data_IF_948852785724
#
_entry.id   IF_948852785724
#
_cell.length_a   1.000
_cell.length_b   1.000
_cell.length_c   1.000
_cell.angle_alpha   90.00
_cell.angle_beta   90.00
_cell.angle_gamma   90.00
#
_symmetry.space_group_name_H-M   'P 1'
#
loop_
_entity.id
_entity.type
_entity.pdbx_description
1 polymer ?
#
# COMPACT_ATOMS: atom_id res chain seq x y z
N UNK A 1 -9.14 -91.44 -20.44
CA UNK A 1 -7.71 -92.09 -20.61
C UNK A 1 -6.73 -91.06 -20.63
N UNK A 2 -5.61 -90.89 -19.73
CA UNK A 2 -4.98 -89.65 -19.87
C UNK A 2 -5.10 -88.72 -19.26
N UNK A 3 -4.96 -88.36 -17.47
CA UNK A 3 -4.52 -86.80 -17.19
C UNK A 3 -3.14 -85.99 -17.34
N UNK A 4 -3.40 -85.03 -17.66
CA UNK A 4 -2.25 -84.38 -17.08
C UNK A 4 -2.29 -83.11 -16.62
N UNK A 5 -1.83 -83.32 -15.31
CA UNK A 5 -1.54 -82.44 -13.65
C UNK A 5 -0.66 -81.28 -14.67
N UNK A 6 -1.38 -80.17 -14.34
CA UNK A 6 -0.55 -79.20 -14.70
C UNK A 6 -0.41 -78.19 -13.30
N UNK A 7 0.75 -78.11 -12.86
CA UNK A 7 1.50 -77.33 -12.32
C UNK A 7 1.47 -75.90 -12.47
N UNK A 8 0.73 -74.96 -11.18
CA UNK A 8 0.67 -73.86 -11.51
C UNK A 8 1.83 -73.41 -10.48
N UNK A 9 2.56 -72.96 -11.36
CA UNK A 9 3.92 -71.97 -9.92
C UNK A 9 3.26 -70.72 -10.13
N UNK A 10 2.82 -70.38 -8.45
CA UNK A 10 2.44 -69.31 -8.35
C UNK A 10 3.56 -67.92 -8.00
N UNK A 11 3.84 -67.06 -8.88
CA UNK A 11 4.84 -66.21 -8.54
C UNK A 11 4.21 -64.95 -8.19
N UNK A 12 4.77 -64.49 -6.78
CA UNK A 12 4.03 -63.44 -5.77
C UNK A 12 4.86 -62.56 -6.10
N UNK A 13 4.30 -61.45 -7.37
CA UNK A 13 4.67 -60.01 -7.92
C UNK A 13 4.87 -59.26 -5.92
N UNK A 14 5.81 -58.80 -5.57
CA UNK A 14 5.70 -58.02 -4.65
C UNK A 14 5.66 -56.54 -5.48
N UNK A 15 4.59 -55.98 -5.50
CA UNK A 15 4.44 -54.84 -5.82
C UNK A 15 4.79 -53.70 -4.88
N UNK A 16 6.33 -53.31 -4.91
CA UNK A 16 6.85 -52.32 -4.11
C UNK A 16 5.87 -50.83 -4.44
N UNK A 17 5.30 -50.47 -3.61
CA UNK A 17 3.90 -49.03 -3.60
C UNK A 17 5.44 -48.05 -2.80
N UNK A 18 5.83 -47.39 -4.08
CA UNK A 18 7.15 -46.34 -3.72
C UNK A 18 6.18 -45.24 -3.37
N UNK A 19 5.81 -45.18 -2.05
CA UNK A 19 5.25 -43.80 -1.85
C UNK A 19 5.71 -42.51 -2.36
N UNK A 20 5.60 -42.08 -3.34
CA UNK A 20 6.28 -40.62 -4.02
C UNK A 20 5.50 -39.97 -2.58
N UNK A 21 6.44 -39.92 -1.54
CA UNK A 21 6.47 -38.56 -0.65
C UNK A 21 6.62 -37.17 -1.87
N UNK A 22 5.45 -36.58 -2.20
CA UNK A 22 5.46 -35.36 -2.19
C UNK A 22 6.34 -34.68 -1.73
N UNK A 23 7.78 -34.19 -1.82
CA UNK A 23 8.86 -33.15 -1.48
C UNK A 23 7.91 -31.92 -1.93
N UNK A 24 7.27 -31.57 -1.55
CA UNK A 24 7.02 -30.29 -1.21
C UNK A 24 8.41 -29.18 -1.11
N UNK A 25 9.09 -29.31 -1.82
CA UNK A 25 9.94 -28.02 -1.86
C UNK A 25 10.09 -27.45 -0.79
N UNK A 26 10.35 -27.02 0.61
CA UNK A 26 10.58 -26.15 1.58
C UNK A 26 11.24 -24.81 1.18
N UNK A 27 10.98 -24.32 0.13
CA UNK A 27 11.22 -22.85 -0.61
C UNK A 27 12.78 -22.95 -0.26
N UNK A 28 13.72 -24.16 -0.29
CA UNK A 28 15.18 -24.32 0.19
C UNK A 28 15.55 -24.09 1.97
N UNK A 29 14.14 -23.86 2.18
CA UNK A 29 14.37 -23.64 4.15
C UNK A 29 14.28 -25.31 4.89
N UNK A 30 15.46 -25.84 5.12
CA UNK A 30 15.70 -27.12 5.92
C UNK A 30 14.80 -26.87 7.07
N UNK A 31 14.89 -26.17 8.40
CA UNK A 31 14.34 -25.72 9.57
C UNK A 31 14.10 -24.21 9.80
N UNK A 32 12.85 -24.16 10.60
CA UNK A 32 12.88 -22.56 10.84
C UNK A 32 11.51 -22.21 11.17
N UNK A 33 11.01 -20.94 11.97
CA UNK A 33 9.73 -20.76 12.37
C UNK A 33 9.62 -19.31 11.62
N UNK A 34 8.72 -19.41 10.91
CA UNK A 34 7.98 -17.76 10.05
C UNK A 34 7.49 -17.43 10.70
N UNK A 35 7.15 -16.29 10.86
CA UNK A 35 6.21 -15.45 11.60
C UNK A 35 5.83 -13.95 10.41
N UNK A 36 4.76 -13.79 10.23
CA UNK A 36 4.82 -12.68 9.18
C UNK A 36 3.62 -12.21 9.89
N UNK A 37 3.71 -10.27 10.27
CA UNK A 37 2.98 -9.12 10.50
C UNK A 37 3.05 -8.89 9.34
N UNK A 38 1.40 -8.48 8.63
CA UNK A 38 1.46 -7.64 7.74
C UNK A 38 -0.58 -6.77 7.81
N UNK A 39 -0.72 -5.64 7.46
CA UNK A 39 -1.50 -4.90 7.21
C UNK A 39 -2.61 -5.89 6.16
N UNK A 40 -3.67 -5.94 6.31
CA UNK A 40 -5.22 -6.81 5.85
C UNK A 40 -5.53 -6.15 4.35
N UNK A 41 -5.15 -6.54 3.06
CA UNK A 41 -5.58 -6.42 1.70
C UNK A 41 -5.34 -7.69 0.86
N UNK A 42 -5.83 -7.80 -0.67
CA UNK A 42 -6.14 -8.68 -1.28
C UNK A 42 -4.66 -9.13 -1.61
N UNK A 43 -3.30 -8.12 -1.89
CA UNK A 43 -1.95 -8.52 -2.21
C UNK A 43 -1.40 -9.02 -1.55
N UNK A 44 -2.13 -8.66 -0.14
CA UNK A 44 -0.82 -8.91 1.19
C UNK A 44 -1.30 -10.40 1.33
N UNK A 45 -2.85 -10.50 0.98
CA UNK A 45 -2.86 -12.27 1.32
C UNK A 45 -2.35 -12.91 0.32
N UNK A 46 -2.17 -12.75 -0.88
CA UNK A 46 -1.28 -13.25 -1.84
C UNK A 46 -0.02 -13.75 -1.50
N UNK A 47 0.50 -12.68 -1.17
CA UNK A 47 2.04 -12.87 -0.55
C UNK A 47 2.21 -14.04 0.35
N UNK A 48 1.39 -13.47 1.83
CA UNK A 48 1.22 -14.10 2.94
C UNK A 48 0.73 -15.79 2.88
N UNK A 49 -0.01 -16.14 1.54
CA UNK A 49 -0.62 -17.59 1.05
C UNK A 49 0.24 -18.27 0.41
N UNK A 50 1.47 -17.40 -0.11
CA UNK A 50 2.44 -17.96 -1.31
C UNK A 50 3.76 -18.72 -0.20
N UNK A 51 3.45 -17.66 0.93
CA UNK A 51 4.66 -18.08 1.90
C UNK A 51 4.42 -19.16 2.91
N UNK A 52 2.83 -19.06 2.60
CA UNK A 52 2.55 -20.64 3.62
C UNK A 52 2.65 -22.11 2.95
N UNK A 53 2.76 -21.96 1.47
CA UNK A 53 3.42 -23.14 0.95
C UNK A 53 4.58 -23.76 1.10
N UNK A 54 5.28 -22.96 1.85
CA UNK A 54 7.01 -23.43 2.37
C UNK A 54 6.83 -23.89 3.34
N UNK A 55 5.99 -24.40 4.17
CA UNK A 55 5.57 -24.82 4.96
C UNK A 55 5.76 -26.45 5.14
N UNK A 56 6.20 -27.54 6.38
CA UNK A 56 6.74 -28.29 6.27
C UNK A 56 6.72 -28.89 7.43
N UNK A 57 7.14 -30.03 7.95
CA UNK A 57 6.89 -30.95 9.10
C UNK A 57 8.48 -30.07 10.10
N UNK A 58 9.48 -29.48 9.44
CA UNK A 58 10.38 -29.09 9.96
C UNK A 58 10.07 -27.36 9.44
N UNK A 59 9.55 -26.73 9.13
CA UNK A 59 9.46 -25.63 8.47
C UNK A 59 8.41 -25.07 8.84
N UNK A 60 8.05 -24.31 10.12
CA UNK A 60 6.25 -23.75 10.61
C UNK A 60 6.07 -21.73 9.92
N UNK A 61 5.38 -22.08 9.33
CA UNK A 61 5.23 -20.85 8.71
C UNK A 61 3.30 -20.00 9.30
N UNK A 62 3.57 -19.50 9.85
CA UNK A 62 1.91 -18.74 10.59
C UNK A 62 2.30 -16.83 9.60
N UNK A 63 0.79 -16.32 9.82
CA UNK A 63 0.39 -14.97 9.69
C UNK A 63 -0.31 -14.38 10.50
N UNK A 64 -0.17 -13.12 10.68
CA UNK A 64 -1.19 -12.04 11.37
C UNK A 64 -1.48 -10.66 10.54
N UNK A 65 -2.68 -10.78 9.77
CA UNK A 65 -3.19 -9.60 8.84
C UNK A 65 -4.38 -9.07 9.60
N UNK A 66 -3.85 -7.78 9.63
CA UNK A 66 -4.24 -6.99 10.54
C UNK A 66 -4.43 -5.22 10.46
N UNK A 67 -5.90 -4.59 10.25
CA UNK A 67 -5.47 -2.94 9.98
C UNK A 67 -4.49 -2.50 11.40
N UNK A 68 -4.29 -3.33 11.84
CA UNK A 68 -3.53 -2.99 13.54
C UNK A 68 -2.38 -2.91 13.35
N UNK A 69 -1.87 -3.83 12.54
CA UNK A 69 -0.51 -4.08 12.33
C UNK A 69 0.57 -2.61 12.34
N UNK A 70 0.62 -1.44 12.42
CA UNK A 70 1.42 -0.59 12.43
C UNK A 70 1.42 -0.43 14.36
N UNK A 71 0.17 -0.36 14.92
CA UNK A 71 0.41 -0.24 16.45
C UNK A 71 1.05 -1.24 17.03
N UNK A 72 1.10 -2.81 16.29
CA UNK A 72 1.27 -3.80 17.00
C UNK A 72 3.10 -4.27 16.16
N UNK A 73 3.60 -3.49 15.55
CA UNK A 73 4.82 -3.93 14.97
C UNK A 73 6.42 -3.66 15.76
N UNK A 74 6.13 -2.07 16.73
CA UNK A 74 7.24 -2.16 17.34
C UNK A 74 7.28 -2.84 18.65
N UNK A 75 6.78 -3.29 19.20
CA UNK A 75 6.34 -3.55 20.52
C UNK A 75 6.50 -5.04 19.87
N UNK A 76 5.96 -5.46 19.05
CA UNK A 76 6.55 -7.18 18.95
C UNK A 76 7.69 -7.74 17.73
N UNK A 77 8.42 -6.37 17.02
CA UNK A 77 9.62 -6.65 16.85
C UNK A 77 10.96 -6.47 17.86
N UNK A 78 10.24 -5.36 18.97
CA UNK A 78 11.28 -5.15 20.40
C UNK A 78 11.37 -6.21 21.55
N UNK A 79 10.49 -7.39 21.59
CA UNK A 79 10.81 -8.61 21.93
C UNK A 79 11.97 -9.49 21.81
N UNK A 80 12.36 -10.55 22.78
CA UNK A 80 13.21 -10.81 22.56
C UNK A 80 13.21 -12.46 22.64
N UNK A 81 13.04 -13.33 22.28
CA UNK A 81 13.01 -13.06 20.20
C UNK A 81 12.19 -12.77 19.97
N UNK A 82 12.35 -11.74 18.48
CA UNK A 82 10.42 -11.28 18.37
C UNK A 82 9.41 -11.79 17.60
N UNK A 83 8.39 -11.36 18.41
CA UNK A 83 7.58 -12.21 17.97
C UNK A 83 6.92 -12.68 16.59
N UNK A 84 7.45 -11.44 15.78
CA UNK A 84 7.56 -11.74 14.18
C UNK A 84 8.51 -11.65 13.41
N UNK A 85 9.11 -12.60 12.85
CA UNK A 85 9.99 -12.81 11.83
C UNK A 85 10.24 -11.95 10.71
N UNK A 86 8.82 -11.57 10.14
CA UNK A 86 9.07 -10.75 9.27
C UNK A 86 7.72 -9.81 9.48
N UNK A 87 7.76 -8.62 9.15
CA UNK A 87 6.75 -7.63 9.07
C UNK A 87 6.32 -7.30 7.89
N UNK A 88 5.51 -7.20 6.97
CA UNK A 88 5.72 -6.71 6.04
C UNK A 88 5.20 -5.10 6.23
N UNK A 89 5.63 -4.03 5.48
CA UNK A 89 5.64 -2.59 5.83
C UNK A 89 5.60 -2.03 4.44
N UNK A 90 5.12 -0.74 4.66
CA UNK A 90 5.25 0.58 3.36
C UNK A 90 6.08 1.64 4.19
N UNK A 91 6.07 2.25 2.81
CA UNK A 91 7.09 3.47 3.07
C UNK A 91 7.29 4.56 4.10
N UNK A 92 5.86 4.14 5.17
CA UNK A 92 6.14 4.96 6.43
C UNK A 92 5.81 4.70 7.42
N UNK A 93 5.23 2.91 7.45
CA UNK A 93 5.48 2.10 8.92
C UNK A 93 6.77 1.24 8.81
N UNK A 94 7.60 1.56 7.95
CA UNK A 94 9.48 1.04 8.30
C UNK A 94 10.06 2.26 9.08
N UNK A 95 9.61 2.85 9.13
CA UNK A 95 10.50 4.24 9.31
C UNK A 95 10.88 4.00 11.04
N UNK A 96 9.64 4.03 12.37
CA UNK A 96 9.94 3.54 13.77
C UNK A 96 10.67 2.22 13.69
N UNK A 97 10.52 1.13 12.86
CA UNK A 97 11.71 0.32 12.97
C UNK A 97 12.82 -0.06 12.77
N UNK A 98 13.30 1.20 11.69
CA UNK A 98 14.48 1.97 11.61
C UNK A 98 15.18 2.86 12.31
N UNK A 99 14.03 3.53 13.38
CA UNK A 99 14.71 4.36 14.04
C UNK A 99 14.62 3.50 15.67
N UNK A 100 14.03 2.32 15.85
CA UNK A 100 14.94 1.84 17.32
C UNK A 100 15.45 0.57 16.67
N UNK A 101 16.04 0.77 15.56
CA UNK A 101 17.10 -0.95 15.10
C UNK A 101 16.56 -1.67 15.58
N UNK A 102 15.02 -2.44 15.04
CA UNK A 102 14.53 -3.65 15.16
C UNK A 102 14.21 -4.47 13.77
N UNK A 103 15.19 -3.54 12.56
CA UNK A 103 15.02 -4.84 11.18
C UNK A 103 16.50 -4.82 11.23
N UNK A 104 17.03 -6.43 10.72
CA UNK A 104 17.93 -6.55 10.47
C UNK A 104 18.48 -5.88 8.64
N UNK A 105 20.11 -5.36 8.24
CA UNK A 105 20.46 -5.46 7.51
C UNK A 105 20.58 -6.58 6.55
N UNK A 106 19.93 -6.71 5.14
CA UNK A 106 20.10 -7.67 4.55
C UNK A 106 20.72 -8.50 3.23
N UNK A 107 21.76 -7.50 3.22
CA UNK A 107 23.10 -7.41 2.28
C UNK A 107 23.40 -8.95 2.05
N UNK A 108 23.91 -9.39 3.25
CA UNK A 108 24.50 -10.97 3.12
C UNK A 108 23.49 -11.73 2.87
N UNK A 109 22.15 -11.89 3.28
CA UNK A 109 20.87 -12.44 2.72
C UNK A 109 20.81 -12.50 1.07
N UNK A 110 20.42 -11.12 0.84
CA UNK A 110 20.52 -10.50 -0.44
C UNK A 110 21.57 -11.63 -1.74
N UNK A 111 23.30 -10.91 -0.82
CA UNK A 111 24.15 -11.80 -1.53
C UNK A 111 23.92 -13.03 -1.94
N UNK A 112 23.50 -13.87 -0.88
CA UNK A 112 23.72 -15.53 -0.79
C UNK A 112 22.37 -15.85 -1.59
N UNK A 113 20.95 -15.32 -1.20
CA UNK A 113 19.80 -15.86 -1.65
C UNK A 113 18.63 -15.00 -2.36
N UNK A 114 19.14 -13.51 -2.91
CA UNK A 114 18.53 -12.42 -3.53
C UNK A 114 18.82 -12.94 -4.79
N UNK A 115 19.11 -13.51 -5.63
CA UNK A 115 19.73 -14.05 -7.21
C UNK A 115 18.38 -13.75 -7.75
N UNK A 116 16.82 -13.73 -7.62
CA UNK A 116 16.31 -13.52 -8.10
C UNK A 116 15.56 -11.86 -7.89
N UNK A 117 15.94 -11.20 -7.10
CA UNK A 117 15.32 -9.97 -6.73
C UNK A 117 16.11 -8.69 -7.48
N UNK A 118 15.17 -8.33 -8.00
CA UNK A 118 15.88 -7.04 -9.00
C UNK A 118 16.09 -5.88 -7.67
N UNK A 119 16.93 -4.84 -8.77
CA UNK A 119 17.79 -3.63 -7.56
C UNK A 119 16.99 -2.70 -6.89
N UNK A 120 15.84 -2.49 -8.03
CA UNK A 120 14.57 -1.94 -7.70
C UNK A 120 13.49 -2.10 -6.42
N UNK A 121 13.82 -3.12 -6.15
CA UNK A 121 13.17 -4.00 -4.82
C UNK A 121 14.05 -3.53 -3.74
N UNK A 122 15.21 -3.44 -4.16
CA UNK A 122 15.90 -3.57 -3.04
C UNK A 122 16.12 -1.72 -2.38
N UNK A 123 15.29 -1.71 -0.68
CA UNK A 123 15.30 -0.32 -0.05
C UNK A 123 16.64 -0.37 0.53
N UNK A 124 17.06 0.79 0.58
CA UNK A 124 18.85 0.79 1.19
C UNK A 124 18.35 2.08 1.64
N UNK A 125 19.14 2.09 3.38
CA UNK A 125 18.75 3.37 4.02
C UNK A 125 20.10 3.38 4.49
N UNK A 126 20.96 4.23 4.71
CA UNK A 126 22.17 4.58 4.95
C UNK A 126 23.68 3.72 4.39
N UNK A 127 23.17 3.17 2.98
CA UNK A 127 23.46 2.28 2.11
C UNK A 127 23.31 0.76 2.50
N UNK A 128 22.90 0.30 3.31
CA UNK A 128 22.09 -1.32 3.76
C UNK A 128 21.17 -1.35 2.88
N UNK A 129 20.96 -2.71 2.43
CA UNK A 129 19.40 -3.18 2.54
C UNK A 129 18.23 -3.51 3.75
N UNK A 130 17.30 -3.03 4.08
CA UNK A 130 16.46 -2.59 5.19
C UNK A 130 15.14 -3.61 4.82
N UNK A 131 14.64 -3.51 3.69
CA UNK A 131 13.47 -3.72 3.11
C UNK A 131 13.80 -4.65 1.59
N UNK A 132 13.01 -5.33 1.59
CA UNK A 132 12.56 -5.76 -0.37
C UNK A 132 11.13 -4.99 -0.26
N UNK A 133 10.95 -4.74 -1.56
CA UNK A 133 9.89 -3.95 -2.16
C UNK A 133 9.50 -5.12 -2.84
N UNK A 134 7.65 -5.43 -3.39
CA UNK A 134 7.50 -6.26 -3.97
C UNK A 134 6.49 -5.43 -4.73
N UNK A 135 5.76 -4.24 -4.29
CA UNK A 135 4.42 -4.02 -5.05
C UNK A 135 5.05 -1.89 -4.69
N UNK A 136 4.16 -1.43 -6.01
CA UNK A 136 4.35 0.38 -5.60
C UNK A 136 2.43 0.33 -5.89
N UNK A 137 2.63 1.76 -4.85
CA UNK A 137 1.19 1.80 -4.57
C UNK A 137 1.01 3.68 -4.89
N UNK A 138 -0.02 4.25 -5.40
CA UNK A 138 -0.48 5.60 -5.31
C UNK A 138 -1.55 5.84 -5.30
N UNK A 139 -2.19 6.63 -4.41
CA UNK A 139 -3.80 7.23 -4.91
C UNK A 139 -3.80 7.81 -6.50
N UNK A 140 -4.50 7.80 -6.75
CA UNK A 140 -5.18 8.33 -8.18
C UNK A 140 -6.79 8.71 -8.51
N UNK A 141 -6.96 9.14 -9.36
CA UNK A 141 -7.85 9.71 -9.94
C UNK A 141 -9.11 8.43 -10.51
N UNK A 142 -10.20 8.20 -9.96
CA UNK A 142 -10.80 7.83 -10.99
C UNK A 142 -12.40 8.40 -10.89
N UNK A 143 -12.52 8.23 -12.32
CA UNK A 143 -13.80 8.82 -12.96
C UNK A 143 -14.68 8.08 -13.95
N UNK A 144 -16.21 8.70 -13.27
CA UNK A 144 -17.05 7.92 -14.38
C UNK A 144 -17.21 8.81 -15.58
N UNK A 145 -16.85 7.76 -16.76
CA UNK A 145 -16.82 8.39 -17.84
C UNK A 145 -17.93 8.84 -18.07
N UNK A 146 -19.24 8.01 -18.26
CA UNK A 146 -20.63 8.12 -18.94
C UNK A 146 -21.08 9.20 -17.76
N UNK A 147 -20.84 9.83 -16.68
CA UNK A 147 -21.12 10.75 -15.99
C UNK A 147 -20.68 11.91 -16.74
N UNK A 148 -19.75 12.16 -16.69
CA UNK A 148 -19.33 13.51 -17.55
C UNK A 148 -19.47 12.82 -18.99
N UNK A 149 -19.69 12.57 -19.84
CA UNK A 149 -20.70 12.86 -20.95
C UNK A 149 -21.96 13.32 -20.63
N UNK A 150 -22.93 12.73 -20.10
CA UNK A 150 -23.97 12.99 -19.40
C UNK A 150 -24.40 14.48 -18.93
N UNK A 151 -23.13 14.80 -18.25
CA UNK A 151 -22.86 16.45 -17.79
C UNK A 151 -22.49 17.12 -18.84
N UNK A 152 -21.79 16.93 -20.30
CA UNK A 152 -21.34 17.42 -21.08
C UNK A 152 -19.26 17.84 -20.39
N UNK A 153 -18.85 17.18 -19.43
CA UNK A 153 -17.44 17.77 -19.24
C UNK A 153 -16.47 16.76 -19.52
N UNK A 154 -15.25 17.41 -19.93
CA UNK A 154 -13.92 16.86 -19.64
C UNK A 154 -13.40 16.22 -18.79
N UNK A 155 -12.78 15.18 -18.97
CA UNK A 155 -11.71 14.30 -18.01
C UNK A 155 -10.95 15.69 -17.52
N UNK A 156 -10.86 15.90 -15.97
CA UNK A 156 -9.95 16.57 -15.45
C UNK A 156 -8.70 17.06 -15.54
N UNK A 157 -7.88 17.27 -15.82
CA UNK A 157 -6.22 17.53 -15.31
C UNK A 157 -5.67 18.00 -14.15
N UNK A 158 -6.50 18.95 -13.77
CA UNK A 158 -5.80 19.84 -12.96
C UNK A 158 -7.22 19.64 -11.27
N UNK A 159 -7.44 20.20 -10.43
CA UNK A 159 -8.27 20.16 -9.02
C UNK A 159 -9.14 21.78 -9.59
N UNK A 160 -9.10 22.58 -10.08
CA UNK A 160 -9.75 23.63 -10.70
C UNK A 160 -10.64 22.82 -11.65
N UNK A 161 -10.28 21.90 -12.32
CA UNK A 161 -11.14 21.57 -13.35
C UNK A 161 -12.51 20.70 -13.00
N UNK A 162 -11.36 19.70 -12.30
CA UNK A 162 -12.43 18.77 -10.94
C UNK A 162 -13.45 19.04 -10.32
N UNK A 163 -13.02 20.86 -9.80
CA UNK A 163 -13.93 21.03 -8.71
C UNK A 163 -14.83 21.76 -9.71
N UNK A 164 -14.86 21.98 -11.10
CA UNK A 164 -15.57 22.69 -11.84
C UNK A 164 -16.65 21.88 -12.42
N UNK A 165 -15.66 20.53 -12.62
CA UNK A 165 -16.90 19.65 -13.50
C UNK A 165 -17.73 19.14 -12.55
N UNK A 166 -17.26 19.26 -11.27
CA UNK A 166 -18.08 18.37 -10.30
C UNK A 166 -19.15 19.22 -9.97
N UNK A 167 -19.18 20.76 -9.97
CA UNK A 167 -20.10 21.37 -9.94
C UNK A 167 -21.39 21.34 -10.54
N UNK A 168 -20.56 21.25 -11.93
CA UNK A 168 -22.04 21.12 -13.03
C UNK A 168 -22.52 19.93 -12.81
N UNK A 169 -22.03 19.09 -12.59
CA UNK A 169 -22.36 17.77 -12.40
C UNK A 169 -23.61 17.38 -11.32
N UNK A 170 -23.46 18.57 -10.04
CA UNK A 170 -24.39 18.32 -9.02
C UNK A 170 -25.58 19.59 -9.43
N UNK A 171 -25.15 20.92 -10.26
CA UNK A 171 -26.28 22.07 -10.29
C UNK A 171 -26.92 21.41 -11.94
N UNK A 172 -26.73 20.19 -12.47
CA UNK A 172 -27.82 19.55 -13.19
C UNK A 172 -28.35 18.57 -12.60
N UNK A 173 -28.38 18.33 -11.69
CA UNK A 173 -28.23 17.18 -10.54
C UNK A 173 -28.63 15.58 -10.96
N UNK A 174 -27.15 15.42 -11.44
CA UNK A 174 -26.91 14.44 -11.70
C UNK A 174 -26.86 13.62 -10.65
N UNK A 175 -25.64 14.14 -9.50
CA UNK A 175 -25.28 13.32 -8.43
C UNK A 175 -25.14 14.77 -7.39
N UNK A 176 -25.85 14.73 -6.11
CA UNK A 176 -25.45 16.14 -5.02
C UNK A 176 -24.32 16.02 -4.46
N UNK A 177 -23.49 15.04 -4.35
CA UNK A 177 -21.95 14.50 -3.39
C UNK A 177 -21.33 14.02 -4.58
N UNK A 178 -20.83 14.76 -5.63
CA UNK A 178 -20.13 14.15 -6.93
C UNK A 178 -18.55 13.36 -6.76
N UNK A 179 -18.24 13.87 -5.41
CA UNK A 179 -16.73 13.55 -5.02
C UNK A 179 -16.75 12.63 -3.58
N UNK A 180 -15.64 11.81 -3.96
CA UNK A 180 -15.33 10.99 -2.89
C UNK A 180 -13.38 10.88 -2.33
N UNK A 181 -13.00 11.24 -1.38
CA UNK A 181 -12.15 11.06 -1.06
C UNK A 181 -11.52 10.25 0.20
N UNK A 182 -10.42 10.04 0.32
CA UNK A 182 -10.42 8.92 1.64
C UNK A 182 -9.54 10.22 2.99
N UNK A 183 -11.10 10.87 3.52
CA UNK A 183 -10.74 11.90 4.64
C UNK A 183 -11.16 11.32 5.77
N UNK A 184 -11.45 10.35 6.62
CA UNK A 184 -11.44 9.54 7.46
C UNK A 184 -10.36 10.78 8.53
N UNK A 185 -10.76 11.14 9.62
CA UNK A 185 -9.72 12.27 10.71
C UNK A 185 -8.99 11.26 11.03
N UNK A 186 -7.75 11.40 11.16
CA UNK A 186 -6.72 10.60 11.74
C UNK A 186 -5.68 10.00 10.10
N UNK A 187 -5.02 9.33 10.18
CA UNK A 187 -3.73 8.90 8.73
C UNK A 187 -4.42 9.77 7.57
N UNK A 188 -5.84 8.95 7.67
CA UNK A 188 -6.29 9.53 6.34
C UNK A 188 -6.32 10.95 5.42
N UNK A 189 -6.58 11.46 6.65
CA UNK A 189 -6.71 13.37 6.25
C UNK A 189 -5.41 13.55 6.31
N UNK A 190 -4.48 13.13 6.94
CA UNK A 190 -2.88 13.29 7.20
C UNK A 190 -2.45 13.48 6.17
N UNK A 191 -2.86 11.95 5.36
CA UNK A 191 -2.41 11.51 3.60
C UNK A 191 -2.94 12.26 2.85
N UNK A 192 -4.12 12.94 2.65
CA UNK A 192 -4.77 13.71 2.07
C UNK A 192 -3.83 14.89 1.69
N UNK A 193 -3.73 15.60 2.89
CA UNK A 193 -2.94 17.11 3.11
C UNK A 193 -1.57 16.95 2.35
N UNK A 194 -1.29 15.66 2.99
CA UNK A 194 0.34 15.47 2.09
C UNK A 194 0.44 15.11 0.75
N UNK A 195 -0.15 14.59 -0.30
CA UNK A 195 -0.68 14.47 -1.49
C UNK A 195 -0.96 15.79 -2.10
N UNK A 196 -1.43 16.28 -1.78
CA UNK A 196 -2.31 17.96 -1.91
C UNK A 196 -0.79 18.92 -1.86
N UNK A 197 0.17 18.74 -0.83
CA UNK A 197 1.07 19.42 -0.34
C UNK A 197 2.56 18.86 -1.46
N UNK A 198 2.43 17.85 -1.72
CA UNK A 198 3.42 17.42 -2.48
C UNK A 198 3.47 17.96 -3.96
N UNK A 199 1.72 18.22 -4.53
CA UNK A 199 1.70 18.91 -5.46
C UNK A 199 1.94 20.40 -6.00
N UNK A 200 2.30 20.72 -4.86
CA UNK A 200 2.50 22.43 -4.71
C UNK A 200 4.27 22.26 -4.86
N UNK A 201 5.01 21.15 -4.88
CA UNK A 201 6.75 21.33 -5.21
C UNK A 201 7.06 21.74 -3.56
N UNK A 202 6.49 22.06 -2.76
CA UNK A 202 7.08 22.54 -1.51
C UNK A 202 7.85 21.36 -0.73
N UNK A 203 8.44 21.91 0.41
CA UNK A 203 9.22 20.51 1.13
C UNK A 203 8.44 21.08 2.47
N UNK A 204 8.27 19.90 3.27
CA UNK A 204 7.65 19.71 4.42
C UNK A 204 8.80 19.86 5.39
N UNK A 205 9.93 20.07 5.68
CA UNK A 205 10.62 20.90 6.54
C UNK A 205 11.52 21.75 5.97
N UNK A 206 12.21 22.67 7.01
CA UNK A 206 13.36 23.49 6.36
C UNK A 206 15.01 22.94 6.00
N UNK A 207 15.10 22.57 5.40
CA UNK A 207 16.40 22.27 4.50
C UNK A 207 16.36 21.12 5.09
N UNK A 208 17.57 20.58 5.69
CA UNK A 208 17.87 18.81 6.30
C UNK A 208 17.47 18.74 7.61
N UNK A 209 16.42 19.73 8.07
CA UNK A 209 16.19 19.90 9.50
C UNK A 209 15.15 18.93 10.13
N UNK A 210 14.93 18.87 11.01
CA UNK A 210 13.41 18.49 11.50
C UNK A 210 12.37 20.03 12.05
N UNK A 211 12.65 21.10 11.30
CA UNK A 211 12.05 22.40 11.65
C UNK A 211 10.55 22.35 10.58
N UNK A 212 9.51 21.88 10.68
CA UNK A 212 8.20 22.01 9.83
C UNK A 212 8.19 23.05 8.98
N UNK A 213 7.53 23.28 7.91
CA UNK A 213 7.62 24.25 6.60
C UNK A 213 6.27 23.68 6.26
N UNK A 214 5.29 23.57 6.84
CA UNK A 214 3.75 23.48 6.10
C UNK A 214 3.31 24.55 6.18
N UNK A 215 3.38 25.48 7.39
CA UNK A 215 2.48 27.12 7.41
C UNK A 215 3.11 27.84 6.81
N UNK A 216 2.73 28.15 5.13
CA UNK A 216 3.16 29.08 4.29
C UNK A 216 1.92 28.82 3.21
N UNK A 217 2.29 30.11 1.67
CA UNK A 217 0.99 29.99 0.78
C UNK A 217 0.99 28.84 0.34
N UNK A 218 1.80 27.76 0.41
CA UNK A 218 1.60 26.37 -0.55
C UNK A 218 0.89 25.31 0.55
N UNK A 219 0.91 25.43 1.90
CA UNK A 219 0.11 24.70 2.25
C UNK A 219 -1.28 25.25 2.77
N UNK A 220 -1.54 26.50 2.84
CA UNK A 220 -3.34 26.94 2.52
C UNK A 220 -3.88 27.00 1.32
N UNK A 221 -2.72 26.77 -0.20
CA UNK A 221 -3.64 26.51 -0.99
C UNK A 221 -3.53 24.80 -1.40
N UNK A 222 -2.83 24.13 -0.68
CA UNK A 222 -3.06 22.49 -0.29
C UNK A 222 -4.76 22.52 0.44
N UNK A 223 -4.53 23.13 1.58
CA UNK A 223 -5.54 23.51 2.49
C UNK A 223 -7.18 23.82 1.79
N UNK A 224 -6.94 24.61 1.02
CA UNK A 224 -8.10 24.85 0.43
C UNK A 224 -8.92 24.68 -0.03
N UNK A 225 -7.35 23.73 -0.96
CA UNK A 225 -8.15 22.74 -2.23
C UNK A 225 -8.58 21.77 -1.76
N UNK A 226 -8.46 21.00 -0.90
CA UNK A 226 -8.67 19.87 -0.15
C UNK A 226 -10.53 20.47 0.18
N UNK A 227 -10.45 21.56 1.30
CA UNK A 227 -11.83 21.83 1.88
C UNK A 227 -12.63 22.04 0.26
N UNK A 228 -12.47 22.63 -0.98
CA UNK A 228 -13.26 22.82 -1.99
C UNK A 228 -13.75 21.47 -2.40
N UNK A 229 -13.03 20.49 -2.38
CA UNK A 229 -13.23 18.96 -2.93
C UNK A 229 -14.57 18.49 -1.82
N UNK A 230 -14.29 19.02 -0.50
CA UNK A 230 -15.38 17.95 0.39
C UNK A 230 -16.31 18.79 0.33
N UNK A 231 -16.57 19.95 0.04
CA UNK A 231 -17.85 20.61 -0.30
C UNK A 231 -18.96 20.45 -0.79
N UNK A 232 -18.42 19.34 -2.09
CA UNK A 232 -18.54 18.42 -3.28
C UNK A 232 -18.60 16.77 -2.72
N UNK A 233 -18.69 16.51 -1.92
CA UNK A 233 -18.30 15.58 -1.05
C UNK A 233 -19.88 15.31 -0.08
N UNK A 234 -20.07 13.61 0.42
CA UNK A 234 -21.11 13.40 1.37
C UNK A 234 -20.84 14.15 2.71
N UNK A 235 -21.50 14.98 3.40
CA UNK A 235 -21.43 15.46 4.45
C UNK A 235 -20.47 14.70 5.34
N UNK A 236 -20.72 13.41 5.77
CA UNK A 236 -19.82 12.11 6.31
C UNK A 236 -18.44 12.13 6.13
N UNK A 237 -18.11 12.91 5.00
CA UNK A 237 -16.76 13.03 4.75
C UNK A 237 -15.69 12.50 5.51
N UNK A 238 -15.52 12.95 6.81
CA UNK A 238 -14.74 12.77 7.84
C UNK A 238 -14.08 11.09 8.28
N UNK A 239 -15.38 10.42 8.40
CA UNK A 239 -15.44 9.45 8.43
C UNK A 239 -15.20 8.30 7.28
N UNK A 240 -14.89 9.04 6.13
CA UNK A 240 -14.20 8.13 4.57
C UNK A 240 -12.90 7.63 4.81
N UNK A 241 -12.96 6.21 5.31
CA UNK A 241 -11.79 5.64 4.62
C UNK A 241 -11.59 4.61 3.28
N UNK A 242 -10.30 4.38 2.81
CA UNK A 242 -10.84 3.49 1.51
C UNK A 242 -11.72 2.25 1.46
N UNK A 243 -12.57 1.82 2.49
CA UNK A 243 -13.52 1.08 2.05
C UNK A 243 -14.92 1.79 2.02
N UNK A 244 -14.80 2.28 2.77
CA UNK A 244 -16.03 3.54 2.21
C UNK A 244 -15.92 3.92 0.99
N UNK A 245 -14.98 4.89 0.71
CA UNK A 245 -14.73 5.16 -0.38
C UNK A 245 -14.72 4.31 -1.49
N UNK A 246 -14.53 3.12 -1.58
CA UNK A 246 -14.69 2.67 -2.97
C UNK A 246 -16.22 2.00 -3.04
N UNK A 247 -16.90 1.35 -1.31
CA UNK A 247 -18.13 1.59 -1.43
C UNK A 247 -18.89 2.11 -1.86
N UNK A 248 -18.61 3.69 -2.05
CA UNK A 248 -19.17 4.91 -3.01
C UNK A 248 -19.32 4.78 -4.22
N UNK A 249 -17.65 4.13 -4.53
CA UNK A 249 -17.52 4.19 -6.43
C UNK A 249 -18.71 2.92 -6.72
N UNK A 250 -18.68 1.34 -5.95
CA UNK A 250 -19.33 0.56 -6.64
C UNK A 250 -20.73 0.62 -6.20
N UNK A 251 -21.58 1.28 -5.40
CA UNK A 251 -22.52 2.25 -5.50
C UNK A 251 -23.33 3.00 -6.72
N UNK A 252 -22.05 3.46 -7.11
CA UNK A 252 -22.41 4.47 -8.24
C UNK A 252 -23.00 5.90 -7.44
N UNK A 253 -22.61 5.94 -6.58
CA UNK A 253 -22.86 7.21 -5.46
C UNK A 253 -22.26 8.63 -5.49
N UNK A 254 -20.32 8.33 -6.51
CA UNK A 254 -19.67 9.40 -7.15
C UNK A 254 -19.44 9.51 -8.16
N UNK A 255 -18.65 10.24 -8.90
CA UNK A 255 -18.88 10.77 -10.48
C UNK A 255 -17.02 10.43 -10.22
N UNK A 256 -16.25 11.09 -9.41
CA UNK A 256 -15.06 10.87 -9.13
C UNK A 256 -14.47 10.37 -8.01
N UNK A 257 -13.76 10.02 -7.81
CA UNK A 257 -12.87 9.66 -6.05
C UNK A 257 -11.73 9.32 -6.10
N UNK A 258 -10.61 9.61 -5.26
CA UNK A 258 -9.24 9.62 -5.38
C UNK A 258 -8.67 8.71 -4.75
N UNK A 259 -8.21 7.47 -4.67
CA UNK A 259 -8.50 6.28 -4.27
C UNK A 259 -7.26 5.87 -4.32
N UNK A 260 -6.71 4.33 -3.43
CA UNK A 260 -5.53 4.18 -3.73
C UNK A 260 -5.84 3.08 -4.84
N UNK A 261 -4.99 2.40 -5.81
CA UNK A 261 -4.10 2.21 -6.90
C UNK A 261 -4.57 0.22 -6.33
N UNK A 262 -4.14 -0.25 -5.23
CA UNK A 262 -4.59 -1.08 -4.20
C UNK A 262 -5.99 -1.77 -4.67
N UNK A 263 -6.91 -0.67 -4.92
CA UNK A 263 -8.36 -0.79 -4.91
C UNK A 263 -9.10 -1.21 -6.61
N UNK A 264 -7.87 -0.69 -7.33
CA UNK A 264 -8.25 -0.59 -8.97
C UNK A 264 -8.81 -2.06 -8.82
N UNK A 265 -7.95 -3.28 -9.25
CA UNK A 265 -8.74 -4.45 -9.06
C UNK A 265 -9.76 -4.81 -9.05
N UNK A 266 -10.40 -4.71 -7.62
CA UNK A 266 -11.82 -4.76 -6.63
C UNK A 266 -12.91 -3.72 -7.48
N UNK A 267 -12.91 -2.62 -7.99
CA UNK A 267 -13.55 -1.80 -8.52
C UNK A 267 -13.62 -2.41 -10.01
N UNK A 268 -13.03 -2.54 -10.72
CA UNK A 268 -12.32 -2.95 -11.85
C UNK A 268 -13.09 -4.58 -12.27
N UNK A 269 -13.66 -5.67 -11.14
CA UNK A 269 -14.31 -6.47 -11.54
C UNK A 269 -15.87 -6.20 -11.32
N UNK A 270 -16.40 -7.28 -11.85
CA UNK A 270 -18.27 -7.17 -11.82
C UNK A 270 -18.41 -8.08 -10.44
N UNK A 271 -17.78 -8.57 -9.40
CA UNK A 271 -17.93 -8.90 -8.32
C UNK A 271 -18.70 -7.95 -7.24
N UNK A 272 -18.07 -6.87 -7.76
CA UNK A 272 -18.06 -5.41 -6.45
C UNK A 272 -19.37 -4.53 -7.23
N UNK A 273 -18.99 -3.83 -8.29
CA UNK A 273 -20.24 -3.44 -8.77
C UNK A 273 -20.54 -3.27 -10.30
N UNK A 274 -21.59 -2.45 -10.64
CA UNK A 274 -22.55 -3.29 -11.60
C UNK A 274 -22.09 -3.08 -12.78
N UNK A 275 -22.40 -3.87 -14.12
CA UNK A 275 -21.31 -3.76 -15.23
C UNK A 275 -21.09 -2.63 -16.02
N UNK A 276 -22.41 -1.55 -15.86
CA UNK A 276 -22.16 -0.48 -16.66
C UNK A 276 -20.88 0.41 -15.48
N UNK A 277 -20.75 0.61 -14.62
CA UNK A 277 -20.19 1.20 -13.71
C UNK A 277 -18.54 0.93 -14.18
N UNK A 278 -18.58 -0.55 -14.02
CA UNK A 278 -16.98 -1.25 -14.60
C UNK A 278 -17.08 -0.56 -15.81
N UNK A 279 -18.09 -0.33 -16.65
CA UNK A 279 -17.39 -0.63 -18.08
C UNK A 279 -17.07 1.42 -18.40
N UNK A 280 -17.76 2.38 -17.48
CA UNK A 280 -17.46 3.57 -17.35
C UNK A 280 -16.25 4.09 -16.27
N UNK A 281 -15.69 3.45 -15.67
CA UNK A 281 -14.88 3.55 -14.60
C UNK A 281 -13.44 3.73 -15.60
N UNK A 282 -12.67 4.72 -15.33
CA UNK A 282 -11.45 5.40 -16.05
C UNK A 282 -10.60 5.35 -14.47
N UNK A 283 -9.23 5.15 -15.07
CA UNK A 283 -8.21 5.20 -14.13
C UNK A 283 -6.85 5.67 -14.24
N UNK A 284 -6.51 7.15 -13.77
CA UNK A 284 -5.37 8.12 -14.43
C UNK A 284 -4.98 8.73 -12.96
N UNK A 285 -3.51 9.33 -13.36
CA UNK A 285 -2.67 10.18 -12.51
C UNK A 285 -3.65 10.89 -11.48
N UNK A 286 -3.98 11.51 -10.96
CA UNK A 286 -4.53 12.50 -9.78
C UNK A 286 -4.84 13.93 -10.42
N UNK A 287 -4.87 14.63 -10.63
CA UNK A 287 -4.86 16.27 -10.89
C UNK A 287 -3.88 16.38 -10.81
N UNK A 288 -3.65 17.39 -10.93
CA UNK A 288 -2.14 18.76 -10.35
C UNK A 288 -3.01 19.66 -9.97
N UNK A 289 -2.05 20.72 -8.78
CA UNK A 289 -2.92 21.86 -8.37
C UNK A 289 -2.73 23.47 -9.99
N UNK A 290 -1.96 22.73 -10.48
CA UNK A 290 -2.16 23.47 -11.90
C UNK A 290 -1.36 22.90 -12.95
N UNK A 291 -1.94 23.08 -14.01
CA UNK A 291 -1.57 22.82 -15.38
C UNK A 291 -0.17 22.61 -15.81
N UNK A 292 0.09 20.99 -16.15
CA UNK A 292 1.55 20.72 -16.13
C UNK A 292 2.44 20.41 -14.74
N UNK A 293 1.75 21.03 -13.63
CA UNK A 293 1.97 20.37 -12.60
C UNK A 293 2.28 19.51 -11.85
N UNK A 294 2.75 18.74 -10.59
CA UNK A 294 3.37 17.43 -10.16
C UNK A 294 1.83 16.97 -9.69
N UNK A 295 1.73 15.80 -10.16
CA UNK A 295 -0.09 14.93 -9.64
C UNK A 295 0.37 15.00 -8.42
N UNK A 296 -0.75 15.52 -7.90
CA UNK A 296 -1.54 15.69 -5.90
C UNK A 296 -1.43 14.12 -5.39
N UNK A 297 -0.21 13.40 -5.65
CA UNK A 297 -0.11 12.30 -4.80
C UNK A 297 1.26 11.89 -4.10
N UNK A 298 1.51 10.63 -3.34
CA UNK A 298 2.81 10.35 -3.18
C UNK A 298 2.57 8.94 -3.77
N UNK A 299 4.07 8.38 -4.21
CA UNK A 299 4.37 7.29 -4.34
C UNK A 299 4.97 6.08 -3.21
N UNK A 300 4.43 5.27 -3.17
CA UNK A 300 4.51 4.17 -2.23
C UNK A 300 5.06 2.96 -2.43
N UNK A 301 5.57 2.28 -1.15
CA UNK A 301 6.03 1.02 -1.56
C UNK A 301 5.72 -0.24 -0.46
N UNK A 302 5.47 -1.43 -0.69
CA UNK A 302 5.26 -2.09 -0.41
C UNK A 302 6.50 -3.31 0.39
N UNK A 303 6.37 -3.44 1.17
CA UNK A 303 7.69 -4.59 1.60
C UNK A 303 8.16 -5.19 2.57
N UNK A 304 8.70 -6.57 2.95
CA UNK A 304 9.06 -7.22 3.66
C UNK A 304 10.46 -6.86 4.45
N UNK A 305 10.43 -6.94 5.42
CA UNK A 305 11.72 -6.95 6.56
C UNK A 305 12.11 -8.13 6.73
N UNK A 306 13.21 -8.31 7.81
CA UNK A 306 13.67 -9.40 8.58
C UNK A 306 14.18 -8.74 10.04
N UNK A 307 13.38 -9.55 11.17
CA UNK A 307 13.45 -8.85 12.42
C UNK A 307 15.10 -8.84 12.93
N UNK A 308 15.52 -8.12 13.90
CA UNK A 308 16.72 -7.93 14.25
C UNK A 308 17.14 -9.46 15.34
N UNK A 309 16.11 -9.10 16.29
CA UNK A 309 16.22 -10.12 17.26
C UNK A 309 15.50 -11.52 16.69
N UNK A 310 15.95 -12.49 15.92
CA UNK A 310 16.30 -13.60 15.11
C UNK A 310 17.46 -14.33 15.51
N UNK A 311 17.72 -15.51 15.89
CA UNK A 311 18.67 -16.41 15.42
C UNK A 311 19.29 -16.41 13.84
N UNK A 312 20.03 -16.26 13.50
CA UNK A 312 20.56 -16.10 12.19
C UNK A 312 19.82 -17.53 11.59
N UNK A 313 19.78 -18.65 11.92
CA UNK A 313 18.73 -19.96 10.95
C UNK A 313 17.61 -19.51 10.83
N UNK A 314 16.80 -18.54 12.05
CA UNK A 314 15.60 -18.46 11.42
C UNK A 314 15.36 -17.07 11.09
N UNK A 315 16.29 -16.15 10.86
CA UNK A 315 16.56 -15.04 9.71
C UNK A 315 16.69 -15.78 8.34
N UNK A 316 17.51 -16.23 8.31
CA UNK A 316 17.68 -17.10 6.43
C UNK A 316 16.61 -17.69 6.60
N UNK A 317 16.01 -18.46 7.00
CA UNK A 317 14.80 -19.43 6.64
C UNK A 317 13.26 -17.92 6.51
N UNK A 318 13.26 -17.28 7.29
CA UNK A 318 12.34 -15.69 6.90
C UNK A 318 12.97 -15.34 5.68
N UNK A 319 14.12 -15.35 5.43
CA UNK A 319 14.57 -14.37 3.98
C UNK A 319 13.76 -14.97 2.71
N UNK A 320 14.78 -16.97 2.77
CA UNK A 320 14.05 -17.77 2.09
C UNK A 320 12.52 -17.57 1.79
N UNK A 321 12.07 -18.12 2.10
CA UNK A 321 10.44 -18.44 2.61
C UNK A 321 9.63 -16.55 1.91
N UNK A 322 10.43 -15.76 2.24
CA UNK A 322 9.68 -14.50 1.85
C UNK A 322 10.34 -13.87 0.10
N UNK A 323 11.31 -14.61 0.08
CA UNK A 323 11.31 -14.33 -1.63
C UNK A 323 10.66 -15.74 -2.46
N UNK A 324 10.24 -16.51 -1.59
CA UNK A 324 9.38 -17.62 -2.44
C UNK A 324 7.78 -16.55 -2.56
N UNK A 325 7.90 -16.27 -1.33
CA UNK A 325 6.39 -15.42 -1.34
C UNK A 325 6.24 -13.95 -1.86
N UNK A 326 7.51 -13.90 -2.64
CA UNK A 326 7.16 -12.27 -3.46
C UNK A 326 8.09 -12.87 -5.14
N UNK A 327 7.57 -14.32 -5.10
CA UNK A 327 8.29 -14.94 -6.53
C UNK A 327 7.48 -14.43 -7.85
N UNK A 328 8.23 -14.66 -9.22
CA UNK A 328 7.65 -14.49 -10.28
C UNK A 328 6.31 -15.55 -10.24
N UNK A 329 5.95 -16.60 -10.00
CA UNK A 329 5.07 -17.99 -9.67
C UNK A 329 3.81 -16.65 -8.89
N UNK A 330 3.85 -16.46 -7.60
CA UNK A 330 3.13 -15.76 -7.08
C UNK A 330 2.39 -14.76 -7.82
N UNK A 331 3.11 -13.70 -8.56
CA UNK A 331 3.18 -12.92 -8.94
C UNK A 331 2.35 -12.96 -10.51
N UNK A 332 1.97 -14.11 -11.23
CA UNK A 332 1.84 -14.67 -11.89
C UNK A 332 0.02 -14.83 -11.71
N UNK A 333 0.14 -15.86 -10.96
CA UNK A 333 -1.03 -16.08 -10.00
C UNK A 333 -2.22 -15.04 -9.74
N UNK A 334 -1.59 -13.45 -9.07
CA UNK A 334 -1.98 -12.35 -8.48
C UNK A 334 -1.72 -11.21 -9.48
N UNK A 335 -1.53 -11.34 -10.52
CA UNK A 335 -0.94 -10.19 -11.48
C UNK A 335 -1.80 -8.86 -12.16
N UNK A 336 -2.93 -9.50 -11.02
CA UNK A 336 -3.98 -7.81 -10.91
C UNK A 336 -4.63 -7.41 -9.74
N UNK A 337 -3.92 -7.84 -8.57
CA UNK A 337 -4.11 -7.04 -6.83
C UNK A 337 -3.19 -6.19 -7.20
N UNK A 338 -1.97 -6.05 -7.96
CA UNK A 338 -1.47 -5.05 -7.44
C UNK A 338 -0.20 -4.46 -8.39
N UNK A 339 0.48 -3.38 -8.16
CA UNK A 339 1.55 -2.91 -9.41
C UNK A 339 2.70 -3.62 -8.79
N UNK A 340 3.13 -4.57 -9.27
CA UNK A 340 3.99 -5.68 -8.09
C UNK A 340 5.65 -5.35 -9.14
N UNK A 341 6.44 -5.05 -8.32
CA UNK A 341 7.95 -5.18 -8.34
C UNK A 341 8.53 -5.71 -8.67
N UNK A 342 8.33 -6.80 -9.10
CA UNK A 342 8.72 -8.55 -9.46
C UNK A 342 9.28 -8.52 -10.74
N UNK A 343 9.80 -9.08 -11.19
CA UNK A 343 10.04 -9.17 -13.17
C UNK A 343 9.08 -10.44 -13.69
N UNK A 344 8.86 -9.80 -14.75
CA UNK A 344 7.87 -10.48 -15.59
C UNK A 344 6.39 -9.58 -15.41
N UNK A 345 6.48 -8.77 -14.59
CA UNK A 345 4.89 -8.11 -14.41
C UNK A 345 4.49 -7.74 -15.49
N UNK A 346 3.33 -8.12 -16.68
CA UNK A 346 2.37 -7.43 -17.33
C UNK A 346 1.50 -5.99 -16.44
N UNK A 347 1.55 -4.86 -16.83
CA UNK A 347 0.81 -3.51 -16.39
C UNK A 347 -0.78 -4.13 -16.62
N UNK A 348 -1.61 -3.78 -15.83
CA UNK A 348 -3.23 -4.42 -16.31
C UNK A 348 -4.07 -2.80 -16.21
N UNK A 349 -4.95 -3.24 -16.75
CA UNK A 349 -6.13 -1.76 -16.54
C UNK A 349 -5.78 -1.02 -15.30
N UNK A 350 -6.37 -1.56 -14.11
CA UNK A 350 -6.29 -1.86 -12.87
C UNK A 350 -4.40 -0.98 -12.40
N UNK A 351 -3.74 -1.15 -12.93
CA UNK A 351 -2.47 -0.60 -12.51
C UNK A 351 -2.32 0.41 -13.08
N UNK A 352 -3.41 1.26 -14.50
CA UNK A 352 -3.05 2.64 -14.87
C UNK A 352 -2.90 3.86 -14.09
N UNK A 353 -3.55 3.98 -13.02
CA UNK A 353 -3.49 5.04 -12.40
C UNK A 353 -2.20 5.51 -11.81
N UNK A 354 -2.05 4.37 -11.13
CA UNK A 354 -0.49 4.27 -10.21
C UNK A 354 0.80 4.46 -11.45
N UNK A 355 0.79 3.58 -12.67
CA UNK A 355 1.63 4.45 -13.38
C UNK A 355 1.95 5.46 -14.46
N UNK A 356 0.43 5.62 -14.44
CA UNK A 356 0.44 7.45 -14.89
C UNK A 356 0.95 7.83 -13.88
N UNK A 357 1.13 8.05 -12.41
CA UNK A 357 0.97 8.51 -11.57
C UNK A 357 2.59 8.56 -11.67
N UNK A 358 3.53 7.83 -11.68
CA UNK A 358 5.04 7.80 -12.02
C UNK A 358 5.25 8.22 -13.01
N UNK A 359 5.03 8.11 -14.50
CA UNK A 359 5.11 9.05 -15.56
C UNK A 359 5.03 10.17 -15.43
N UNK A 360 4.38 11.07 -14.80
CA UNK A 360 3.99 12.29 -14.56
C UNK A 360 4.60 12.48 -13.35
N UNK A 361 5.48 11.95 -12.75
CA UNK A 361 6.68 11.90 -11.69
C UNK A 361 5.99 12.61 -10.51
N UNK A 362 5.27 12.16 -10.15
CA UNK A 362 4.54 11.95 -8.24
C UNK A 362 5.91 11.79 -7.79
N UNK A 363 5.79 12.64 -6.58
CA UNK A 363 7.04 12.49 -5.46
C UNK A 363 7.18 11.05 -4.93
N UNK A 364 8.11 10.75 -4.40
CA UNK A 364 7.81 9.65 -3.28
C UNK A 364 7.22 10.45 -1.48
N UNK A 365 6.67 9.27 -1.19
CA UNK A 365 6.29 9.70 0.28
C UNK A 365 7.45 9.86 1.12
N UNK A 366 7.85 10.68 1.71
CA UNK A 366 9.08 10.72 3.04
C UNK A 366 9.32 10.23 3.23
N UNK A 367 10.89 9.49 3.23
CA UNK A 367 11.05 8.36 4.22
C UNK A 367 11.78 9.05 5.42
N UNK A 368 12.08 10.06 6.66
CA UNK A 368 12.00 10.81 7.29
C UNK A 368 11.77 10.04 8.49
N UNK A 369 12.73 10.41 9.35
CA UNK A 369 12.28 9.60 11.18
C UNK A 369 11.24 10.00 11.46
N UNK A 370 11.41 11.46 11.36
CA UNK A 370 10.11 12.47 11.72
C UNK A 370 8.81 12.62 11.19
N UNK A 371 9.06 12.16 10.34
CA UNK A 371 7.45 12.87 9.22
C UNK A 371 6.62 11.85 9.58
N UNK A 372 6.18 10.81 10.35
CA UNK A 372 5.51 10.10 10.90
C UNK A 372 4.72 10.62 12.19
N UNK A 373 5.41 11.81 13.20
CA UNK A 373 5.01 13.09 13.63
C UNK A 373 4.21 13.99 13.19
N UNK A 374 4.66 14.62 11.98
CA UNK A 374 3.99 15.47 11.11
C UNK A 374 2.76 14.72 11.05
N UNK A 375 2.88 13.64 10.02
CA UNK A 375 1.75 12.91 9.47
C UNK A 375 0.43 12.85 10.39
N UNK A 376 0.68 12.27 11.74
CA UNK A 376 -0.18 12.41 12.62
C UNK A 376 -0.73 13.36 13.28
N UNK A 377 0.16 14.56 13.51
CA UNK A 377 -0.48 16.03 13.80
C UNK A 377 -1.12 16.68 12.69
N UNK A 378 -0.92 16.43 11.39
CA UNK A 378 -1.84 16.93 10.53
C UNK A 378 -3.39 16.17 10.54
N UNK A 379 -2.95 14.55 10.33
CA UNK A 379 -4.16 14.22 10.42
C UNK A 379 -5.10 13.88 11.89
N UNK A 380 -4.66 14.64 12.92
CA UNK A 380 -5.66 15.65 13.67
C UNK A 380 -5.96 16.57 14.22
N UNK A 381 -5.00 17.85 13.55
CA UNK A 381 -5.59 19.45 13.67
C UNK A 381 -6.67 19.73 12.67
N UNK A 382 -5.97 19.09 10.88
CA UNK A 382 -7.01 19.57 10.15
C UNK A 382 -8.21 19.54 9.88
N UNK A 383 -9.07 18.65 10.68
CA UNK A 383 -10.76 18.70 10.60
C UNK A 383 -11.69 19.63 11.04
N UNK A 384 -10.99 20.78 11.94
CA UNK A 384 -11.72 21.32 11.88
C UNK A 384 -11.46 23.37 10.81
N UNK A 385 -10.58 22.99 10.63
CA UNK A 385 -10.52 24.03 9.33
C UNK A 385 -11.69 23.63 8.27
N UNK A 386 -11.80 21.93 7.71
CA UNK A 386 -12.52 21.29 6.72
C UNK A 386 -14.12 21.39 7.05
N UNK A 387 -14.28 21.82 8.23
CA UNK A 387 -15.45 21.53 8.64
C UNK A 387 -16.01 23.45 9.17
N UNK A 388 -15.03 24.04 8.91
CA UNK A 388 -15.45 25.69 9.30
C UNK A 388 -15.06 26.72 10.43
N UNK A 389 -15.02 26.09 11.43
CA UNK A 389 -14.74 26.38 12.66
C UNK A 389 -13.21 27.37 12.85
N UNK A 390 -11.70 26.92 12.16
CA UNK A 390 -11.05 27.96 12.17
C UNK A 390 -10.40 28.29 10.25
N UNK A 391 -9.66 29.20 10.61
CA UNK A 391 -8.62 29.26 9.09
C UNK A 391 -7.67 28.16 8.66
N UNK A 392 -7.37 28.28 7.24
CA UNK A 392 -6.07 27.40 6.83
C UNK A 392 -5.02 27.48 8.04
N UNK A 393 -4.52 28.56 7.73
CA UNK A 393 -3.45 29.46 8.54
C UNK A 393 -2.82 28.47 10.28
N UNK A 394 -4.35 28.73 10.50
CA UNK A 394 -4.79 28.28 11.89
C UNK A 394 -4.42 27.03 12.21
N UNK A 395 -5.19 26.07 11.27
CA UNK A 395 -5.10 24.76 10.88
C UNK A 395 -3.66 23.97 11.00
N UNK A 396 -3.06 24.65 10.21
CA UNK A 396 -1.48 24.68 10.05
C UNK A 396 -0.49 24.85 10.87
N UNK A 397 -1.33 26.21 11.80
CA UNK A 397 0.12 26.59 12.98
C UNK A 397 0.16 25.19 14.01
N UNK A 398 -1.34 25.17 13.81
CA UNK A 398 -1.92 24.08 15.31
C UNK A 398 -1.38 22.78 14.93
N UNK A 399 -1.16 22.07 13.48
CA UNK A 399 -0.11 20.89 12.79
C UNK A 399 1.50 20.78 13.39
N UNK A 400 1.65 22.45 12.90
CA UNK A 400 3.07 22.72 13.38
C UNK A 400 3.69 22.68 14.86
N UNK A 401 2.44 23.17 15.71
CA UNK A 401 3.10 23.03 17.09
C UNK A 401 2.38 22.02 17.65
N UNK A 402 1.71 20.77 16.98
CA UNK A 402 1.60 19.70 17.86
C UNK A 402 2.72 18.69 17.31
N UNK A 403 3.31 18.65 15.98
CA UNK A 403 4.31 17.68 15.56
C UNK A 403 5.41 18.99 16.34
N UNK A 404 5.60 19.92 16.47
CA UNK A 404 6.96 19.96 17.21
C UNK A 404 6.99 19.85 18.61
N UNK A 405 5.64 19.55 19.58
CA UNK A 405 5.80 19.25 20.66
C UNK A 405 6.38 17.90 20.52
N UNK A 406 5.96 16.43 19.80
CA UNK A 406 5.61 15.25 19.39
C UNK A 406 7.59 14.87 18.98
N UNK A 407 8.27 15.92 18.25
CA UNK A 407 9.62 15.90 17.51
C UNK A 407 10.39 15.83 19.03
N UNK A 408 10.36 17.03 20.11
CA UNK A 408 11.08 17.35 21.00
C UNK A 408 11.02 16.54 21.91
N UNK A 409 9.69 15.57 22.22
CA UNK A 409 9.46 14.19 23.03
C UNK A 409 10.43 13.39 22.22
N UNK A 410 10.81 12.87 21.32
CA UNK A 410 11.40 12.31 20.63
C UNK A 410 12.85 12.51 20.49
N UNK A 411 13.34 13.36 20.53
CA UNK A 411 14.61 13.72 19.91
C UNK A 411 15.18 14.74 18.73
N UNK A 412 13.77 14.63 18.29
CA UNK A 412 14.62 14.95 16.58
C UNK A 412 14.52 16.86 16.44
N UNK A 413 13.80 17.37 17.76
CA UNK A 413 14.17 18.78 17.64
C UNK A 413 14.77 19.54 19.31
#
# INVERSE_FOLDING_TARGET
MANVTQWALRAAATVAIASASNVYASCGVESGKVSILSNDFPALHAVANMAETCASDKVTVTKNQTKDHRNLQVAALKANPAKYSSAIVSTSSIVPLLNEGLVRPLDDLVAKYGASLQPSQLIRVDGKVMAVAFMANSQHLFYREDILKLAGVEPPTTYDELIAAAKVIRDKGIMSNPIALNTKTGWNLGEEFINMYCATGGDFFKGNSAQPNINNPMGVKALNTLKALTELSNPDYLTFDSNVTQSLWEDGKVAFAVMWGSRGSAILDDEGSEPDIVASTRLVSTPSLEKGGLPATTLWWDGWTVSKNLSDADAEATFKVMVKATSTEMMKANSEKAVWLIEGYQPNDAAKGVIDSVQNKARPYPMLPYMGSLHSALGSELSDFLQGKESAEQALKDAEAAYTASAKEQGFL
#
